data_IF_349863911188
#
_entry.id   IF_349863911188
#
_cell.length_a   1.000
_cell.length_b   1.000
_cell.length_c   1.000
_cell.angle_alpha   90.00
_cell.angle_beta   90.00
_cell.angle_gamma   90.00
#
_symmetry.space_group_name_H-M   'P 1'
#
loop_
_entity.id
_entity.type
_entity.pdbx_description
1 polymer ?
#
# COMPACT_ATOMS: atom_id res chain seq x y z
N UNK A 1 60.05 24.77 -16.07
CA UNK A 1 59.24 23.96 -14.78
C UNK A 1 57.71 24.51 -14.79
N UNK A 2 57.15 24.05 -14.81
CA UNK A 2 55.47 24.07 -14.60
C UNK A 2 54.79 23.30 -13.46
N UNK A 3 54.56 24.20 -12.57
CA UNK A 3 54.02 23.85 -11.34
C UNK A 3 52.95 22.88 -11.14
N UNK A 4 52.79 21.84 -10.83
CA UNK A 4 51.37 20.92 -11.34
C UNK A 4 50.11 21.61 -10.62
N UNK A 5 48.98 21.54 -10.97
CA UNK A 5 47.84 22.02 -10.48
C UNK A 5 47.10 21.08 -9.89
N UNK A 6 46.76 21.60 -8.22
CA UNK A 6 46.48 21.20 -7.09
C UNK A 6 45.18 20.65 -7.56
N UNK A 7 44.94 19.70 -7.95
CA UNK A 7 43.21 19.39 -7.94
C UNK A 7 42.50 18.93 -6.93
N UNK A 8 41.80 19.58 -6.04
CA UNK A 8 41.19 19.27 -4.88
C UNK A 8 39.82 18.37 -5.47
N UNK A 9 40.02 17.02 -4.53
CA UNK A 9 39.08 16.25 -5.20
C UNK A 9 37.80 16.97 -4.59
N UNK A 10 36.40 17.35 -5.51
CA UNK A 10 35.52 17.97 -4.57
C UNK A 10 34.73 16.63 -4.50
N UNK A 11 34.38 16.56 -3.18
CA UNK A 11 33.69 15.92 -2.56
C UNK A 11 32.08 16.58 -2.86
N UNK A 12 31.95 15.60 -4.42
CA UNK A 12 30.16 15.78 -4.88
C UNK A 12 29.38 15.09 -3.99
N UNK A 13 28.07 15.57 -3.83
CA UNK A 13 27.59 15.23 -2.75
C UNK A 13 26.70 13.86 -3.36
N UNK A 14 26.51 13.13 -2.76
CA UNK A 14 25.78 11.98 -3.30
C UNK A 14 24.21 12.13 -3.45
N UNK A 15 23.96 11.61 -4.72
CA UNK A 15 22.76 11.42 -4.85
C UNK A 15 22.59 10.09 -5.63
N UNK A 16 21.38 9.71 -4.94
CA UNK A 16 20.82 8.31 -5.01
C UNK A 16 19.91 8.47 -6.66
N UNK A 17 20.31 7.23 -7.06
CA UNK A 17 19.63 7.40 -8.84
C UNK A 17 18.27 6.93 -8.00
N UNK A 18 17.26 7.65 -9.07
CA UNK A 18 15.87 7.73 -8.90
C UNK A 18 15.53 6.64 -8.93
N UNK A 19 15.67 5.14 -9.36
CA UNK A 19 15.57 3.83 -8.82
C UNK A 19 15.88 3.36 -7.88
N UNK A 20 16.82 3.96 -7.08
CA UNK A 20 16.85 3.59 -5.56
C UNK A 20 15.65 4.38 -4.53
N UNK A 21 15.17 5.23 -5.07
CA UNK A 21 14.48 5.66 -4.32
C UNK A 21 12.39 5.07 -4.41
N UNK A 22 11.88 5.30 -3.37
CA UNK A 22 10.72 5.03 -2.85
C UNK A 22 9.88 6.35 -3.67
N UNK A 23 8.78 5.57 -4.56
CA UNK A 23 7.98 6.56 -4.96
C UNK A 23 7.00 7.53 -3.75
N UNK A 24 7.20 6.73 -2.92
CA UNK A 24 5.81 6.98 -2.04
C UNK A 24 6.42 7.55 -0.99
N UNK A 25 7.77 7.38 0.21
CA UNK A 25 8.11 8.34 1.04
C UNK A 25 9.26 8.62 0.49
N UNK A 26 10.00 8.47 -0.52
CA UNK A 26 11.31 9.32 -1.06
C UNK A 26 12.28 8.59 -0.55
N UNK A 27 12.39 7.20 0.60
CA UNK A 27 14.06 6.78 1.22
C UNK A 27 14.40 6.02 0.11
N UNK A 28 15.91 6.10 0.11
CA UNK A 28 16.77 5.00 -0.71
C UNK A 28 16.82 4.04 -0.04
N UNK A 29 15.90 2.82 -0.77
CA UNK A 29 16.26 1.15 -0.18
C UNK A 29 16.99 0.39 -1.15
N UNK A 30 17.41 1.37 -2.27
CA UNK A 30 17.77 0.12 -3.39
C UNK A 30 16.69 -0.41 -4.10
N UNK A 31 17.16 -0.11 -5.74
CA UNK A 31 16.32 -1.22 -6.65
C UNK A 31 16.16 -2.57 -6.25
N UNK A 32 16.79 -3.18 -5.89
CA UNK A 32 16.53 -4.41 -5.56
C UNK A 32 15.36 -5.25 -4.45
N UNK A 33 15.76 -4.21 -3.67
CA UNK A 33 14.54 -4.21 -2.13
C UNK A 33 13.76 -3.83 -2.51
N UNK A 34 12.89 -3.11 -3.82
CA UNK A 34 11.41 -2.47 -3.91
C UNK A 34 10.29 -3.44 -4.85
N UNK A 35 9.64 -3.38 -5.01
CA UNK A 35 8.72 -3.97 -5.39
C UNK A 35 8.61 -2.67 -6.63
N UNK A 36 8.98 -3.29 -7.95
CA UNK A 36 8.67 -2.59 -9.20
C UNK A 36 6.93 -2.27 -9.79
N UNK A 37 6.89 -1.95 -9.64
CA UNK A 37 5.02 -1.36 -10.97
C UNK A 37 4.94 -0.87 -12.08
N UNK A 38 3.86 -0.57 -12.42
CA UNK A 38 3.73 0.33 -13.81
C UNK A 38 4.47 1.11 -13.72
N UNK A 39 4.50 1.57 -14.77
CA UNK A 39 5.32 3.11 -15.58
C UNK A 39 6.71 3.15 -13.98
N UNK A 40 7.58 2.57 -14.25
CA UNK A 40 9.20 2.90 -13.49
C UNK A 40 8.54 3.24 -11.54
N UNK A 41 7.22 2.98 -11.49
CA UNK A 41 7.38 3.60 -9.82
C UNK A 41 7.97 1.79 -8.53
N UNK A 42 8.60 2.75 -7.93
CA UNK A 42 9.67 1.29 -7.29
C UNK A 42 8.69 1.81 -5.92
N UNK A 43 8.48 0.84 -4.88
CA UNK A 43 7.48 1.03 -3.59
C UNK A 43 8.44 0.03 -2.46
N UNK A 44 8.75 0.27 -1.53
CA UNK A 44 9.72 -0.57 -0.25
C UNK A 44 8.52 -1.07 0.64
N UNK A 45 8.95 -2.65 0.69
CA UNK A 45 8.22 -3.23 1.83
C UNK A 45 7.85 -2.51 2.72
N UNK A 46 7.73 -1.42 3.83
CA UNK A 46 7.55 -0.84 4.54
C UNK A 46 5.78 -0.02 4.00
N UNK A 47 6.45 0.55 2.90
CA UNK A 47 5.15 1.56 2.49
C UNK A 47 4.31 0.43 1.85
N UNK A 48 4.26 -0.76 1.30
CA UNK A 48 3.61 -1.95 1.27
C UNK A 48 2.50 -2.06 2.46
N UNK A 49 3.57 -2.27 3.59
CA UNK A 49 2.50 -2.99 4.93
C UNK A 49 1.65 -1.52 4.89
N UNK A 50 2.03 -0.42 5.14
CA UNK A 50 0.71 0.83 5.14
C UNK A 50 0.20 0.23 4.17
N UNK A 51 0.11 0.26 2.73
CA UNK A 51 -1.13 0.38 1.78
C UNK A 51 -2.06 -0.58 2.44
N UNK A 52 -1.51 -1.59 2.87
CA UNK A 52 -1.87 -3.04 3.36
C UNK A 52 -3.25 -2.92 4.56
N UNK A 53 -2.56 -2.14 5.28
CA UNK A 53 -3.37 -1.24 6.44
C UNK A 53 -4.54 -0.29 5.86
N UNK A 54 -4.44 0.19 5.29
CA UNK A 54 -5.20 1.57 4.39
C UNK A 54 -5.98 0.49 3.95
N UNK A 55 -5.56 -0.49 2.92
CA UNK A 55 -6.76 -1.33 2.14
C UNK A 55 -7.74 -2.15 3.03
N UNK A 56 -7.40 -2.43 4.33
CA UNK A 56 -7.80 -3.49 5.36
C UNK A 56 -8.81 -2.60 6.17
N UNK A 57 -8.25 -1.50 6.68
CA UNK A 57 -9.47 -0.16 7.50
C UNK A 57 -10.82 0.18 6.28
N UNK A 58 -9.83 0.56 5.13
CA UNK A 58 -11.37 0.44 4.01
C UNK A 58 -12.35 -0.22 3.75
N UNK A 59 -11.46 -1.68 3.89
CA UNK A 59 -12.77 -3.02 3.77
C UNK A 59 -13.17 -3.30 4.92
N UNK A 60 -13.01 -3.28 6.37
CA UNK A 60 -13.53 -3.01 7.46
C UNK A 60 -14.29 -1.75 7.29
N UNK A 61 -14.52 -0.98 7.16
CA UNK A 61 -15.08 0.17 7.17
C UNK A 61 -16.74 0.19 6.54
N UNK A 62 -16.10 -0.17 5.35
CA UNK A 62 -17.34 -0.47 3.95
C UNK A 62 -18.31 -1.86 4.59
N UNK A 63 -17.24 -2.95 5.36
CA UNK A 63 -18.25 -4.28 5.97
C UNK A 63 -19.19 -3.66 6.92
N UNK A 64 -18.21 -3.21 8.04
CA UNK A 64 -19.11 -2.39 8.97
C UNK A 64 -20.82 -1.34 8.71
N UNK A 65 -20.05 -0.36 7.77
CA UNK A 65 -21.46 0.29 7.02
C UNK A 65 -22.25 -0.71 6.58
N UNK A 66 -22.37 -1.56 5.93
CA UNK A 66 -23.46 -2.75 5.10
C UNK A 66 -23.76 -3.70 6.09
N UNK A 67 -23.02 -4.11 7.23
CA UNK A 67 -23.90 -4.56 8.33
C UNK A 67 -24.75 -3.60 9.27
N UNK A 68 -24.16 -2.85 9.83
CA UNK A 68 -25.29 -1.53 9.98
C UNK A 68 -26.63 -1.22 9.16
N UNK A 69 -26.18 -1.12 8.17
CA UNK A 69 -26.92 -0.90 6.84
C UNK A 69 -28.52 -2.19 7.06
N UNK A 70 -27.83 -3.73 7.07
CA UNK A 70 -28.12 -4.37 7.19
C UNK A 70 -29.60 -5.00 8.80
N UNK A 71 -28.21 -4.58 9.62
CA UNK A 71 -29.16 -4.98 10.94
C UNK A 71 -30.43 -3.92 10.68
N UNK A 72 -30.43 -2.56 10.33
CA UNK A 72 -32.00 -1.89 10.41
C UNK A 72 -33.03 -1.95 10.04
N UNK A 73 -32.77 -3.20 9.38
CA UNK A 73 -33.82 -3.37 8.66
C UNK A 73 -34.41 -5.34 8.67
N UNK A 74 -33.63 -5.40 9.60
CA UNK A 74 -33.54 -6.83 10.78
C UNK A 74 -34.94 -7.17 11.34
N UNK A 75 -35.33 -8.35 11.82
CA UNK A 75 -35.92 -7.94 13.34
C UNK A 75 -34.77 -8.79 14.29
N UNK A 76 -35.41 -9.09 15.43
CA UNK A 76 -34.85 -9.34 16.64
C UNK A 76 -34.35 -11.04 16.20
N UNK A 77 -33.22 -11.74 16.42
CA UNK A 77 -32.89 -13.06 16.07
C UNK A 77 -31.60 -13.30 15.20
N UNK A 78 -32.00 -12.72 14.57
CA UNK A 78 -30.85 -12.76 13.29
C UNK A 78 -29.82 -11.92 13.04
N UNK A 79 -28.19 -12.16 13.06
CA UNK A 79 -26.87 -11.76 13.19
C UNK A 79 -27.25 -11.34 11.76
N UNK A 80 -26.89 -9.67 11.20
CA UNK A 80 -26.42 -8.84 10.32
C UNK A 80 -25.33 -9.18 9.50
N UNK A 81 -24.43 -9.65 10.51
CA UNK A 81 -22.86 -9.98 10.62
C UNK A 81 -22.54 -11.46 9.72
N UNK A 82 -23.16 -12.33 10.21
CA UNK A 82 -23.52 -13.53 10.11
C UNK A 82 -23.77 -13.47 8.68
N UNK A 83 -25.04 -13.17 8.37
CA UNK A 83 -25.44 -12.90 6.57
C UNK A 83 -24.83 -12.51 6.10
N UNK A 84 -24.00 -11.21 5.92
CA UNK A 84 -23.23 -10.16 5.43
C UNK A 84 -22.35 -11.36 5.11
N UNK A 85 -21.56 -11.89 6.04
CA UNK A 85 -20.03 -12.93 5.76
C UNK A 85 -20.82 -14.09 5.12
N UNK A 86 -21.90 -14.82 5.25
CA UNK A 86 -22.05 -15.81 4.99
C UNK A 86 -22.14 -15.26 2.92
N UNK A 87 -23.07 -14.28 2.79
CA UNK A 87 -23.45 -13.87 1.10
C UNK A 87 -21.92 -13.34 0.50
N UNK A 88 -20.91 -12.78 1.22
CA UNK A 88 -19.63 -12.96 0.88
C UNK A 88 -19.07 -14.10 0.53
N UNK A 89 -19.15 -14.95 0.97
CA UNK A 89 -18.99 -16.67 0.99
C UNK A 89 -19.66 -16.91 0.06
N UNK A 90 -20.56 -17.18 -0.67
CA UNK A 90 -21.25 -17.59 -1.58
C UNK A 90 -21.26 -16.16 -2.96
N UNK A 91 -20.31 -15.69 -2.85
CA UNK A 91 -20.34 -14.43 -3.69
C UNK A 91 -21.35 -13.78 -4.38
N UNK A 92 -22.47 -13.93 -3.66
CA UNK A 92 -23.76 -13.10 -3.74
C UNK A 92 -23.86 -11.56 -3.93
N UNK A 93 -22.79 -10.92 -3.09
CA UNK A 93 -22.01 -9.92 -2.96
C UNK A 93 -21.62 -8.99 -4.58
N UNK A 94 -21.90 -8.58 -4.76
CA UNK A 94 -20.90 -8.02 -6.41
C UNK A 94 -20.05 -7.05 -5.48
N UNK A 95 -18.54 -6.98 -6.34
CA UNK A 95 -17.28 -6.16 -6.00
C UNK A 95 -16.61 -6.48 -4.72
N UNK A 96 -17.37 -7.53 -4.31
CA UNK A 96 -16.39 -8.18 -2.72
C UNK A 96 -15.69 -9.01 -3.14
N UNK A 97 -13.88 -9.64 -3.37
CA UNK A 97 -13.80 -10.72 -3.60
C UNK A 97 -13.15 -11.10 -2.24
N UNK A 98 -13.36 -12.45 -1.96
CA UNK A 98 -12.65 -13.49 -0.96
C UNK A 98 -11.33 -13.78 -1.47
N UNK A 99 -10.14 -13.61 -0.71
CA UNK A 99 -8.99 -13.89 -1.57
C UNK A 99 -9.38 -16.04 -0.95
#
# INVERSE_FOLDING_TARGET
MVCSTFNPLTLQKYQPDPEDLCSLCGGNHGKAAMIECKDKIHICLNCVDVLVDIKNEREDKKRSEAVRALDSWMRDGYSAAQIYDLAISKGEIPGVRIE
#
